data_IF_367086499140
#
_entry.id   IF_367086499140
#
_cell.length_a   1.000
_cell.length_b   1.000
_cell.length_c   1.000
_cell.angle_alpha   90.00
_cell.angle_beta   90.00
_cell.angle_gamma   90.00
#
_symmetry.space_group_name_H-M   'P 1'
#
loop_
_entity.id
_entity.type
_entity.pdbx_description
1 polymer ?
#
# COMPACT_ATOMS: atom_id res chain seq x y z
N UNK A 1 2.61 13.48 4.60
CA UNK A 1 3.14 12.52 5.29
C UNK A 1 4.35 11.95 4.20
N UNK A 2 5.14 11.63 5.49
CA UNK A 2 6.74 10.76 4.04
C UNK A 2 6.64 9.44 4.04
N UNK A 3 7.17 9.21 3.40
CA UNK A 3 6.94 7.51 3.19
C UNK A 3 7.38 6.73 4.32
N UNK A 4 8.19 6.96 4.96
CA UNK A 4 8.34 6.18 6.27
C UNK A 4 7.41 6.50 7.65
N UNK A 5 6.97 7.52 7.55
CA UNK A 5 5.41 8.01 8.38
C UNK A 5 3.98 7.09 8.07
N UNK A 6 4.05 7.12 6.56
CA UNK A 6 3.11 6.06 5.94
C UNK A 6 3.37 4.70 6.32
N UNK A 7 4.65 4.52 6.52
CA UNK A 7 5.25 2.55 6.60
C UNK A 7 4.90 2.53 8.22
N UNK A 8 5.28 3.02 9.04
CA UNK A 8 5.07 3.36 10.53
C UNK A 8 3.61 3.32 10.47
N UNK A 9 2.75 3.84 9.86
CA UNK A 9 1.43 4.49 10.27
C UNK A 9 0.55 2.79 9.31
N UNK A 10 1.29 2.22 8.71
CA UNK A 10 0.67 0.89 7.48
C UNK A 10 1.21 -0.13 8.43
N UNK A 11 2.28 -0.24 9.45
CA UNK A 11 3.03 -1.33 9.90
C UNK A 11 2.33 -2.20 10.75
N UNK A 12 0.97 -1.75 11.12
CA UNK A 12 0.40 -2.72 12.43
C UNK A 12 -0.32 -3.52 10.77
N UNK A 13 -0.73 -3.54 9.94
CA UNK A 13 -1.44 -3.98 8.64
C UNK A 13 -0.48 -5.33 8.45
N UNK A 14 0.98 -4.82 7.96
CA UNK A 14 1.67 -6.63 8.04
C UNK A 14 1.76 -7.76 8.72
N UNK A 15 1.33 -8.36 8.15
CA UNK A 15 0.99 -9.74 9.03
C UNK A 15 -0.71 -10.05 8.50
N UNK A 16 -1.34 -8.99 7.91
CA UNK A 16 -2.92 -9.24 8.25
C UNK A 16 -3.35 -9.47 6.48
N UNK A 17 -3.98 -10.25 6.23
CA UNK A 17 -5.05 -10.33 5.51
C UNK A 17 -5.11 -9.13 4.37
N UNK A 18 -4.61 -8.64 2.88
CA UNK A 18 -5.25 -7.93 2.26
C UNK A 18 -6.43 -8.00 1.56
N UNK A 19 -7.24 -7.26 1.98
CA UNK A 19 -8.72 -6.65 1.42
C UNK A 19 -8.66 -5.85 0.63
N UNK A 20 -9.55 -5.44 -0.41
CA UNK A 20 -9.58 -4.51 -1.29
C UNK A 20 -10.19 -3.32 -1.09
N UNK A 21 -10.74 -3.20 0.42
CA UNK A 21 -11.12 -2.13 0.90
C UNK A 21 -10.22 -1.60 1.99
N UNK A 22 -9.24 -2.07 2.32
CA UNK A 22 -7.69 -1.65 2.56
C UNK A 22 -7.21 -0.40 2.09
N UNK A 23 -7.46 -0.38 0.81
CA UNK A 23 -7.15 0.81 -0.62
C UNK A 23 -7.24 2.41 -0.03
N UNK A 24 -9.22 2.21 0.38
CA UNK A 24 -9.37 3.58 0.82
C UNK A 24 -9.54 3.75 1.98
N UNK A 25 -9.22 2.36 2.64
CA UNK A 25 -8.55 3.76 4.29
C UNK A 25 -7.14 3.52 4.30
N UNK A 26 -6.08 3.33 3.46
CA UNK A 26 -4.97 3.64 3.06
C UNK A 26 -4.88 4.91 2.40
N UNK A 27 -5.94 5.79 1.56
CA UNK A 27 -5.94 6.58 0.92
C UNK A 27 -6.44 7.88 2.00
N UNK A 28 -7.42 7.34 3.19
CA UNK A 28 -8.00 8.38 3.80
C UNK A 28 -6.94 8.50 5.03
N UNK A 29 -6.08 7.49 5.70
CA UNK A 29 -5.26 7.43 6.37
C UNK A 29 -3.86 8.28 5.86
N UNK A 30 -3.23 8.09 4.84
CA UNK A 30 -2.66 8.59 4.42
C UNK A 30 -2.11 9.83 3.49
N UNK A 31 -3.50 10.32 3.16
CA UNK A 31 -3.71 11.28 2.11
C UNK A 31 -3.55 11.06 0.65
N UNK A 32 -2.97 9.58 0.30
CA UNK A 32 -2.60 9.56 -1.11
C UNK A 32 -3.68 8.64 -1.73
N UNK A 33 -3.80 9.59 -3.00
CA UNK A 33 -4.62 9.09 -3.89
C UNK A 33 -4.77 7.67 -5.09
N UNK A 34 -3.38 7.43 -4.74
CA UNK A 34 -3.17 6.54 -5.49
C UNK A 34 -2.27 5.27 -4.91
N UNK A 35 -3.14 4.33 -3.96
CA UNK A 35 -2.90 3.08 -3.62
C UNK A 35 -3.34 1.72 -4.57
N UNK A 36 -1.71 0.81 -5.02
CA UNK A 36 -1.81 0.28 -5.89
C UNK A 36 -2.14 -1.26 -4.90
N UNK A 37 -3.20 -2.24 -5.27
CA UNK A 37 -2.55 -3.43 -4.68
C UNK A 37 -1.85 -4.47 -4.97
N UNK A 38 -1.54 -5.82 -4.41
CA UNK A 38 -0.97 -6.67 -4.88
C UNK A 38 -1.39 -7.74 -6.82
N UNK A 39 -2.73 -7.29 -6.53
CA UNK A 39 -3.40 -7.95 -7.87
C UNK A 39 -3.63 -6.63 -9.24
N UNK A 40 -3.28 -5.54 -8.62
CA UNK A 40 -3.72 -4.26 -9.85
C UNK A 40 -2.42 -4.14 -10.68
N UNK A 41 -2.60 -4.47 -11.58
CA UNK A 41 -1.92 -4.24 -13.02
C UNK A 41 -1.70 -2.46 -13.36
N UNK A 42 -0.26 -2.18 -12.80
CA UNK A 42 -0.31 -0.85 -12.93
C UNK A 42 1.10 -0.20 -13.67
N UNK A 43 1.41 0.61 -14.49
CA UNK A 43 2.23 1.27 -15.60
C UNK A 43 3.02 1.00 -14.67
N UNK A 44 4.08 0.73 -15.13
CA UNK A 44 5.77 1.82 -14.58
C UNK A 44 6.03 2.53 -14.25
N UNK A 45 5.29 3.39 -14.66
CA UNK A 45 5.46 5.12 -14.38
C UNK A 45 5.67 5.25 -13.22
N UNK A 46 7.13 6.47 -12.45
CA UNK A 46 7.19 6.76 -11.66
C UNK A 46 6.60 7.49 -10.67
N UNK A 47 6.01 7.19 -9.91
CA UNK A 47 4.45 8.24 -9.18
C UNK A 47 5.09 8.18 -7.81
N UNK A 48 5.77 9.37 -7.20
CA UNK A 48 6.46 9.51 -5.85
C UNK A 48 5.30 9.49 -4.94
N UNK A 49 4.18 9.83 -4.86
CA UNK A 49 3.00 9.31 -4.75
C UNK A 49 1.94 8.27 -4.47
N UNK A 50 2.58 7.28 -5.27
CA UNK A 50 2.06 5.63 -5.23
C UNK A 50 2.40 5.40 -3.95
N UNK A 51 1.50 4.20 -3.36
CA UNK A 51 1.80 3.08 -2.83
C UNK A 51 1.70 1.89 -3.78
N UNK A 52 2.45 0.90 -3.15
CA UNK A 52 2.70 -0.58 -3.44
C UNK A 52 2.08 -1.09 -3.03
N UNK A 53 0.74 -1.89 -2.47
CA UNK A 53 0.89 -3.37 -1.21
C UNK A 53 1.52 -4.16 -1.66
N UNK A 54 2.65 -4.83 -1.03
CA UNK A 54 3.31 -6.09 -1.08
C UNK A 54 2.48 -6.77 -0.63
N UNK A 55 1.70 -7.85 -1.07
CA UNK A 55 1.03 -9.22 -0.44
C UNK A 55 2.02 -11.03 -1.09
N UNK A 56 2.18 -11.66 -0.06
CA UNK A 56 2.91 -12.97 -0.33
C UNK A 56 1.31 -13.25 -1.15
N UNK A 57 1.86 -15.23 -1.80
CA UNK A 57 1.19 -15.87 -2.19
C UNK A 57 -0.70 -16.11 -1.60
N UNK A 58 -0.32 -15.87 -0.64
CA UNK A 58 -1.62 -15.99 0.50
C UNK A 58 -2.61 -14.42 0.42
N UNK A 59 -2.12 -13.23 -0.48
CA UNK A 59 -2.38 -12.33 0.11
C UNK A 59 -2.12 -11.44 1.29
N UNK A 60 -1.35 -12.44 2.26
CA UNK A 60 -1.03 -11.79 3.28
C UNK A 60 -0.22 -10.51 3.28
N UNK A 61 -0.53 -9.15 3.46
CA UNK A 61 0.54 -7.89 3.16
C UNK A 61 1.95 -7.96 4.21
N UNK A 62 2.95 -8.09 3.19
CA UNK A 62 4.12 -8.54 3.40
C UNK A 62 5.11 -6.81 3.90
N UNK A 63 4.24 -5.65 2.84
CA UNK A 63 4.94 -4.33 3.23
C UNK A 63 4.50 -3.65 2.33
N UNK A 64 5.11 -2.47 1.70
CA UNK A 64 4.62 -1.65 1.21
C UNK A 64 5.70 -0.63 1.08
N UNK A 65 5.97 -0.70 -0.61
CA UNK A 65 6.96 -0.47 -1.57
C UNK A 65 6.41 1.31 -1.90
N UNK A 66 7.57 2.27 -2.56
CA UNK A 66 7.07 3.80 -2.74
C UNK A 66 8.01 3.50 -3.85
N UNK A 67 8.05 3.98 -4.95
CA UNK A 67 8.81 4.61 -6.40
C UNK A 67 8.44 6.04 -6.71
#
# INVERSE_FOLDING_TARGET
MTNDDVKQALAHLVGAPYVPELKDTICAITGRSRVVGPTDMCTREFDPTRIQIRTDANQVIQGFEFN
#
